data_IF_171377005412
#
_entry.id   IF_171377005412
#
_cell.length_a   1.000
_cell.length_b   1.000
_cell.length_c   1.000
_cell.angle_alpha   90.00
_cell.angle_beta   90.00
_cell.angle_gamma   90.00
#
_symmetry.space_group_name_H-M   'P 1'
#
loop_
_entity.id
_entity.type
_entity.pdbx_description
1 polymer ?
#
# COMPACT_ATOMS: atom_id res chain seq x y z
N UNK A 1 -5.94 -2.76 -9.97
CA UNK A 1 -7.22 -2.27 -8.63
C UNK A 1 -7.42 -0.82 -8.53
N UNK A 2 -8.47 -0.24 -8.86
CA UNK A 2 -8.37 0.93 -8.93
C UNK A 2 -8.52 1.67 -7.38
N UNK A 3 -8.44 0.73 -6.29
CA UNK A 3 -8.91 1.27 -5.14
C UNK A 3 -8.06 1.87 -4.01
N UNK A 4 -8.60 3.50 -3.49
CA UNK A 4 -8.04 4.04 -2.40
C UNK A 4 -8.28 3.18 -1.37
N UNK A 5 -7.68 2.85 -0.98
CA UNK A 5 -7.69 2.08 0.85
C UNK A 5 -7.82 3.31 1.90
N UNK A 6 -8.86 3.94 2.05
CA UNK A 6 -9.12 4.48 3.08
C UNK A 6 -8.67 3.84 4.77
N UNK A 7 -8.37 5.25 5.44
CA UNK A 7 -7.78 4.79 7.13
C UNK A 7 -8.88 3.54 7.47
N UNK A 8 -10.08 3.98 7.30
CA UNK A 8 -11.47 3.32 8.06
C UNK A 8 -11.35 1.64 7.52
N UNK A 9 -11.49 1.29 6.36
CA UNK A 9 -11.44 0.60 5.79
C UNK A 9 -10.19 -0.76 6.46
N UNK A 10 -9.04 0.09 6.60
CA UNK A 10 -7.90 -0.61 6.69
C UNK A 10 -7.84 -0.60 8.29
N UNK A 11 -8.81 0.22 9.44
CA UNK A 11 -8.46 -0.86 10.88
C UNK A 11 -9.53 -2.06 10.84
N UNK A 12 -10.60 -1.58 9.81
CA UNK A 12 -11.26 -2.85 10.32
C UNK A 12 -10.70 -4.19 9.49
N UNK A 13 -9.94 -4.45 8.58
CA UNK A 13 -9.58 -5.54 8.15
C UNK A 13 -8.52 -6.29 8.99
N UNK A 14 -8.29 -7.38 9.24
CA UNK A 14 -7.34 -8.75 10.19
C UNK A 14 -6.12 -8.16 10.15
N UNK A 15 -5.13 -8.18 11.05
CA UNK A 15 -3.61 -8.45 11.01
C UNK A 15 -2.99 -9.11 9.70
N UNK A 16 -3.40 -9.81 9.51
CA UNK A 16 -2.85 -10.45 7.90
C UNK A 16 -3.81 -10.52 7.28
N UNK A 17 -4.57 -10.01 6.84
CA UNK A 17 -5.38 -9.19 5.84
C UNK A 17 -4.98 -7.65 5.29
N UNK A 18 -4.58 -6.92 6.34
CA UNK A 18 -3.63 -5.96 6.54
C UNK A 18 -2.13 -6.30 5.74
N UNK A 19 -1.39 -7.51 6.05
CA UNK A 19 -0.22 -7.42 5.78
C UNK A 19 0.03 -8.19 4.45
N UNK A 20 -1.13 -8.47 4.08
CA UNK A 20 -1.38 -9.12 2.49
C UNK A 20 -1.69 -8.06 1.95
N UNK A 21 -2.56 -7.15 1.96
CA UNK A 21 -2.56 -6.28 1.59
C UNK A 21 -1.22 -4.90 1.96
N UNK A 22 -0.33 -5.00 2.24
CA UNK A 22 0.52 -4.36 2.30
C UNK A 22 1.91 -5.40 1.22
N UNK A 23 1.77 -6.17 1.07
CA UNK A 23 2.41 -7.05 0.29
C UNK A 23 2.24 -6.74 -1.22
N UNK A 24 0.54 -6.85 -1.14
CA UNK A 24 0.14 -7.06 -3.36
C UNK A 24 0.41 -5.15 -3.45
N UNK A 25 0.32 -4.33 -2.62
CA UNK A 25 0.55 -2.76 -2.92
C UNK A 25 2.30 -2.68 -3.42
N UNK A 26 3.20 -3.76 -2.56
CA UNK A 26 4.57 -3.12 -3.03
C UNK A 26 4.77 -4.12 -4.23
N UNK A 27 4.83 -5.57 -4.56
CA UNK A 27 4.37 -6.12 -5.88
C UNK A 27 3.79 -5.27 -7.14
N UNK A 28 2.65 -4.22 -6.99
CA UNK A 28 2.27 -3.09 -7.86
C UNK A 28 3.24 -1.96 -8.02
N UNK A 29 3.52 -1.43 -6.98
CA UNK A 29 4.30 -0.67 -7.10
C UNK A 29 6.19 -1.06 -7.39
N UNK A 30 6.24 -2.25 -7.33
CA UNK A 30 8.15 -2.66 -7.76
C UNK A 30 7.38 -3.25 -9.50
N UNK A 31 6.10 -3.39 -9.92
CA UNK A 31 6.01 -3.78 -11.55
C UNK A 31 5.67 -2.58 -12.18
N UNK A 32 5.21 -1.18 -11.30
CA UNK A 32 5.29 -0.16 -11.89
C UNK A 32 6.24 0.67 -12.32
N UNK A 33 7.69 0.36 -11.17
CA UNK A 33 8.99 0.60 -11.24
C UNK A 33 9.77 0.04 -12.67
N UNK A 34 9.24 -1.66 -12.49
CA UNK A 34 9.95 -2.01 -13.81
C UNK A 34 9.69 -1.63 -15.08
N UNK A 35 8.40 -1.50 -15.08
CA UNK A 35 7.92 -1.06 -16.69
C UNK A 35 8.29 0.81 -16.62
N UNK A 36 8.67 1.09 -15.95
CA UNK A 36 9.46 3.25 -16.06
C UNK A 36 10.92 3.00 -16.09
N UNK A 37 11.40 1.79 -15.73
CA UNK A 37 13.03 1.49 -16.07
C UNK A 37 13.00 0.97 -17.26
N UNK A 38 12.74 0.27 -18.19
CA UNK A 38 12.17 -0.88 -19.29
C UNK A 38 11.97 0.15 -20.31
N UNK A 39 11.61 1.47 -20.42
CA UNK A 39 11.30 2.45 -21.49
C UNK A 39 9.87 2.27 -21.65
N UNK A 40 8.91 1.69 -20.81
CA UNK A 40 7.19 1.77 -21.19
C UNK A 40 6.81 3.30 -20.81
N UNK A 41 6.07 3.40 -21.65
CA UNK A 41 5.14 5.07 -20.83
C UNK A 41 4.22 4.58 -20.06
N UNK A 42 4.42 4.93 -18.80
CA UNK A 42 3.55 4.85 -17.96
C UNK A 42 1.91 5.86 -18.16
N UNK A 43 1.14 4.79 -18.24
CA UNK A 43 -0.23 5.47 -18.46
C UNK A 43 -0.56 6.43 -17.55
N UNK A 44 -0.27 6.50 -15.85
CA UNK A 44 -0.61 7.13 -14.94
C UNK A 44 0.66 7.48 -13.98
N UNK A 45 1.51 9.05 -14.43
CA UNK A 45 2.21 8.80 -13.54
C UNK A 45 2.11 8.98 -11.87
N UNK A 46 0.79 9.76 -11.35
CA UNK A 46 0.40 9.39 -9.88
C UNK A 46 0.43 8.28 -9.24
N UNK A 47 0.31 7.21 -10.27
CA UNK A 47 0.17 5.62 -9.90
C UNK A 47 0.90 5.51 -8.62
N UNK A 48 2.47 5.85 -8.53
CA UNK A 48 3.45 5.31 -8.04
C UNK A 48 3.04 6.47 -6.73
N UNK A 49 2.61 7.45 -7.03
CA UNK A 49 2.48 8.34 -5.43
C UNK A 49 1.37 8.06 -4.83
N UNK A 50 0.33 7.08 -5.62
CA UNK A 50 -1.00 6.64 -4.84
C UNK A 50 -0.45 5.67 -3.88
N UNK A 51 0.11 4.65 -4.58
CA UNK A 51 0.43 2.82 -4.09
C UNK A 51 1.54 3.71 -2.93
N UNK A 52 2.59 4.30 -2.74
CA UNK A 52 3.19 4.60 -2.01
C UNK A 52 1.86 5.47 -0.57
N UNK A 53 1.62 5.88 -0.40
CA UNK A 53 0.56 6.90 0.45
C UNK A 53 -0.54 5.69 0.69
N UNK A 54 -0.76 4.52 0.02
CA UNK A 54 -1.72 3.37 1.02
C UNK A 54 -0.57 2.36 1.12
N UNK A 55 0.34 2.57 1.04
CA UNK A 55 1.54 1.73 1.80
C UNK A 55 1.80 2.31 3.30
N UNK A 56 1.88 3.52 2.97
CA UNK A 56 1.67 4.41 4.16
C UNK A 56 1.09 4.45 5.18
N UNK A 57 -0.18 4.43 4.85
CA UNK A 57 -1.72 4.28 5.79
C UNK A 57 -1.69 2.84 6.27
N UNK A 58 -1.50 1.94 5.73
CA UNK A 58 -1.23 0.41 6.36
C UNK A 58 -0.27 0.53 7.26
N UNK A 59 1.02 0.25 7.25
CA UNK A 59 1.83 0.85 8.17
C UNK A 59 1.73 1.46 9.02
N UNK A 60 0.95 2.69 9.37
CA UNK A 60 0.82 3.49 10.38
C UNK A 60 -0.01 2.44 11.18
N UNK A 61 -1.35 2.39 10.58
CA UNK A 61 -2.19 1.62 11.74
C UNK A 61 -1.31 0.19 12.48
N UNK A 62 -0.63 -0.58 11.75
CA UNK A 62 -0.35 -1.83 11.71
C UNK A 62 0.77 -0.68 13.13
N UNK A 63 1.52 -0.04 13.00
CA UNK A 63 1.90 0.48 13.88
C UNK A 63 1.43 1.15 15.68
N UNK A 64 0.28 1.77 14.85
CA UNK A 64 -0.75 2.02 15.60
C UNK A 64 -1.08 1.39 16.70
N UNK A 65 -1.72 0.24 16.52
CA UNK A 65 -1.91 -1.31 17.11
C UNK A 65 -0.75 -1.72 18.01
N UNK A 66 0.42 -1.77 17.37
CA UNK A 66 1.31 -1.95 18.07
C UNK A 66 1.54 -1.30 19.10
N UNK A 67 1.49 -0.24 19.20
CA UNK A 67 1.89 0.81 20.22
C UNK A 67 0.68 0.60 21.43
N UNK A 68 -0.97 0.27 20.84
CA UNK A 68 -2.12 -0.10 21.74
C UNK A 68 -2.07 -1.33 22.50
N UNK A 69 -1.20 -2.38 21.78
CA UNK A 69 -1.09 -3.86 22.29
C UNK A 69 0.40 -3.77 23.36
N UNK A 70 0.87 -2.21 23.60
CA UNK A 70 2.37 -2.39 24.19
C UNK A 70 3.39 -3.68 23.89
N UNK A 71 3.64 -4.04 22.22
CA UNK A 71 4.77 -4.20 21.40
C UNK A 71 5.75 -3.54 20.92
#
# INVERSE_FOLDING_TARGET
>A
MNMVLKPSEIREMGPRERQRALVDLREELMLLYSMQTGGGVSDNPAKAKMLRKQIARIKTIINEEKQQNGD
#
